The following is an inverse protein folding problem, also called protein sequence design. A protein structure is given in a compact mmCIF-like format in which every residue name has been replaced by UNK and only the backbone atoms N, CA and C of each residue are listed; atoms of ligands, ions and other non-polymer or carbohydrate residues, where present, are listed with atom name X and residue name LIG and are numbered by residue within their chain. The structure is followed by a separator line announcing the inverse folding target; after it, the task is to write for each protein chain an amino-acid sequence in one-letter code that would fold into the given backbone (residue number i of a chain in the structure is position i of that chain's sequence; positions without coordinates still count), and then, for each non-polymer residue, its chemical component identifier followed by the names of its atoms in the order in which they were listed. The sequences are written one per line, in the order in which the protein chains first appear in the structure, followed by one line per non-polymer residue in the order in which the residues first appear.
data_IF_820983557480
#
_entry.id   IF_820983557480
#
_cell.length_a   1.000
_cell.length_b   1.000
_cell.length_c   1.000
_cell.angle_alpha   90.00
_cell.angle_beta   90.00
_cell.angle_gamma   90.00
#
_symmetry.space_group_name_H-M   'P 1'
#
loop_
_entity.id
_entity.type
_entity.pdbx_description
1 polymer ?
#
# COMPACT_ATOMS: atom_id res chain seq x y z
N UNK A 1 -1.97 -11.11 -19.15
CA UNK A 1 -2.06 -9.77 -19.47
C UNK A 1 -0.80 -8.77 -18.98
N UNK A 2 -0.47 -8.67 -17.71
CA UNK A 2 0.74 -7.34 -17.37
C UNK A 2 1.91 -7.40 -17.72
N UNK A 3 2.62 -9.34 -18.55
CA UNK A 3 3.40 -9.41 -18.85
C UNK A 3 4.63 -8.60 -19.93
N UNK A 4 3.79 -8.33 -21.04
CA UNK A 4 3.82 -7.18 -21.88
C UNK A 4 4.62 -5.73 -21.29
N UNK A 5 3.74 -5.51 -20.18
CA UNK A 5 4.12 -4.20 -19.46
C UNK A 5 5.58 -4.16 -18.45
N UNK A 6 5.33 -5.76 -18.35
CA UNK A 6 6.44 -5.63 -16.68
C UNK A 6 7.83 -5.60 -17.93
N UNK A 7 7.77 -6.45 -19.32
CA UNK A 7 8.94 -6.00 -20.07
C UNK A 7 9.13 -5.25 -21.27
N UNK A 8 8.47 -4.30 -20.43
CA UNK A 8 8.90 -2.68 -21.23
C UNK A 8 10.17 -2.21 -20.78
N UNK A 9 10.91 -1.16 -21.92
CA UNK A 9 12.46 -0.67 -21.33
C UNK A 9 12.18 0.38 -20.58
N UNK A 10 11.95 -0.15 -19.21
CA UNK A 10 12.30 0.95 -18.32
C UNK A 10 13.18 1.74 -17.77
N UNK A 11 13.75 3.01 -17.18
CA UNK A 11 14.74 3.40 -16.66
C UNK A 11 15.11 2.22 -15.53
N UNK A 12 16.71 2.27 -15.50
CA UNK A 12 17.23 1.37 -14.28
C UNK A 12 16.70 2.14 -13.17
N UNK A 13 16.16 3.71 -12.82
CA UNK A 13 15.76 3.90 -11.42
C UNK A 13 14.00 3.26 -11.32
N UNK A 14 13.77 2.88 -12.26
CA UNK A 14 12.19 2.53 -12.04
C UNK A 14 12.11 1.00 -11.58
N UNK A 15 11.13 0.77 -10.46
CA UNK A 15 10.72 -0.75 -10.46
C UNK A 15 9.28 -0.68 -10.51
N UNK A 16 8.75 -1.74 -11.58
CA UNK A 16 7.44 -1.68 -11.90
C UNK A 16 6.98 -3.02 -10.78
N UNK A 17 5.69 -3.61 -10.03
CA UNK A 17 5.08 -4.46 -9.93
C UNK A 17 3.72 -4.28 -9.96
N UNK A 18 3.52 -5.48 -10.43
CA UNK A 18 1.42 -5.55 -10.92
C UNK A 18 1.43 -6.86 -9.81
N UNK A 19 0.04 -6.74 -9.27
CA UNK A 19 -0.69 -7.63 -8.40
C UNK A 19 -2.00 -7.27 -9.13
N UNK A 20 -3.07 -8.53 -9.56
CA UNK A 20 -4.23 -8.32 -10.36
C UNK A 20 -4.08 -7.24 -10.91
N UNK A 21 -5.50 -6.08 -10.71
CA UNK A 21 -5.51 -5.19 -10.95
C UNK A 21 -4.51 -3.35 -10.50
N UNK A 22 -3.93 -3.65 -9.84
CA UNK A 22 -3.27 -2.53 -9.02
C UNK A 22 -1.94 -2.64 -9.33
N UNK A 23 -1.31 -2.19 -10.00
CA UNK A 23 -0.02 -1.43 -10.34
C UNK A 23 0.55 -0.63 -9.32
N UNK A 24 1.83 -0.71 -9.27
CA UNK A 24 3.05 -0.37 -8.15
C UNK A 24 4.32 0.44 -8.78
N UNK A 25 4.38 1.28 -8.73
CA UNK A 25 5.44 2.17 -9.77
C UNK A 25 6.57 2.65 -8.56
N UNK A 26 7.54 2.28 -8.39
CA UNK A 26 8.50 3.15 -7.69
C UNK A 26 10.04 3.33 -8.58
N UNK A 27 10.12 4.57 -8.23
CA UNK A 27 10.90 5.67 -9.01
C UNK A 27 12.34 6.12 -8.35
N UNK A 28 13.58 5.96 -8.51
CA UNK A 28 14.14 6.34 -7.43
C UNK A 28 15.20 7.99 -7.98
N UNK A 29 15.38 8.90 -7.12
CA UNK A 29 16.60 9.65 -7.64
C UNK A 29 17.21 10.57 -6.50
N UNK A 30 18.21 11.37 -6.78
CA UNK A 30 19.04 11.48 -6.09
C UNK A 30 18.40 12.81 -5.24
N UNK A 31 17.50 13.79 -5.93
CA UNK A 31 16.71 14.93 -5.32
C UNK A 31 14.53 14.57 -5.95
N UNK A 32 13.87 14.82 -4.96
CA UNK A 32 12.68 14.72 -5.62
C UNK A 32 12.08 14.97 -7.00
N UNK A 33 13.17 16.15 -7.32
CA UNK A 33 13.14 16.63 -8.76
C UNK A 33 12.96 15.64 -10.20
N UNK A 34 14.24 14.74 -9.45
CA UNK A 34 14.53 14.32 -10.68
C UNK A 34 14.05 12.72 -10.34
N UNK A 35 13.47 12.54 -9.15
CA UNK A 35 12.65 11.02 -8.90
C UNK A 35 11.12 11.12 -10.05
N UNK A 36 10.75 12.74 -9.98
CA UNK A 36 9.24 13.30 -10.83
C UNK A 36 9.78 13.19 -12.08
N UNK A 37 10.89 13.95 -13.02
CA UNK A 37 11.15 13.57 -14.20
C UNK A 37 11.45 11.78 -14.38
N UNK A 38 12.03 11.33 -14.18
CA UNK A 38 12.03 9.97 -14.42
C UNK A 38 10.51 9.21 -14.42
N UNK A 39 9.93 9.52 -13.04
CA UNK A 39 8.32 8.85 -13.02
C UNK A 39 7.32 9.04 -14.25
N UNK A 40 8.24 10.57 -14.55
CA UNK A 40 6.98 10.94 -15.64
C UNK A 40 7.67 10.85 -17.09
N UNK A 41 8.68 10.09 -17.37
CA UNK A 41 9.06 9.77 -18.56
C UNK A 41 8.40 8.05 -19.05
N UNK A 42 8.77 7.16 -17.51
CA UNK A 42 8.28 5.82 -18.18
C UNK A 42 7.26 5.54 -17.87
N UNK A 43 6.07 6.94 -17.01
CA UNK A 43 4.69 6.65 -17.28
C UNK A 43 4.05 7.13 -18.19
N UNK A 44 4.79 7.62 -19.29
CA UNK A 44 4.62 7.91 -20.55
C UNK A 44 4.84 6.89 -21.14
N UNK A 45 5.75 6.07 -21.37
CA UNK A 45 5.75 4.64 -21.69
C UNK A 45 4.52 3.87 -21.57
N UNK A 46 4.17 3.63 -20.25
CA UNK A 46 3.03 2.64 -19.84
C UNK A 46 1.84 3.13 -20.52
N UNK A 47 1.61 4.56 -20.67
CA UNK A 47 0.74 5.05 -21.41
C UNK A 47 0.47 4.69 -22.48
N UNK A 48 1.53 4.51 -23.20
CA UNK A 48 1.39 4.35 -24.81
C UNK A 48 1.43 3.02 -24.61
N UNK A 49 2.04 2.37 -23.37
CA UNK A 49 1.58 0.69 -23.47
C UNK A 49 0.03 0.23 -23.62
N UNK A 50 -0.60 1.05 -22.69
CA UNK A 50 -2.26 0.77 -22.05
C UNK A 50 -2.63 1.00 -23.43
N UNK A 51 -2.53 2.33 -24.24
CA UNK A 51 -3.71 2.75 -25.61
C UNK A 51 -3.21 1.93 -26.13
N UNK A 52 -2.16 1.05 -26.59
CA UNK A 52 -1.96 0.23 -27.86
C UNK A 52 -2.58 -0.61 -27.29
N UNK A 53 -2.70 -1.50 -26.11
CA UNK A 53 -3.37 -2.40 -25.35
C UNK A 53 -5.26 -2.33 -25.27
N UNK A 54 -5.46 -1.44 -25.52
CA UNK A 54 -6.83 -1.01 -25.24
C UNK A 54 -6.89 -0.86 -23.90
N UNK A 55 -6.20 -0.67 -23.13
CA UNK A 55 -6.32 -0.22 -21.14
C UNK A 55 -6.47 1.17 -20.85
N UNK A 56 -7.11 1.64 -19.94
CA UNK A 56 -6.70 2.61 -19.00
C UNK A 56 -6.80 2.74 -17.72
N UNK A 57 -5.78 3.05 -17.31
CA UNK A 57 -5.27 3.25 -15.90
C UNK A 57 -6.50 4.95 -15.37
N UNK A 58 -7.01 4.58 -13.88
CA UNK A 58 -7.99 5.33 -13.14
C UNK A 58 -6.83 6.63 -12.80
N UNK A 59 -6.65 7.56 -13.06
CA UNK A 59 -6.23 8.73 -12.43
C UNK A 59 -6.53 9.29 -11.30
N UNK A 60 -8.03 9.34 -11.00
CA UNK A 60 -8.66 9.56 -9.94
C UNK A 60 -8.31 8.51 -8.63
N UNK A 61 -8.55 7.23 -9.29
CA UNK A 61 -7.69 6.19 -7.75
C UNK A 61 -6.22 5.95 -7.89
N UNK A 62 -5.68 6.51 -8.49
CA UNK A 62 -4.11 6.83 -8.68
C UNK A 62 -3.51 7.77 -8.03
N UNK A 63 -2.98 7.49 -7.07
CA UNK A 63 -1.90 8.26 -6.02
C UNK A 63 -0.22 8.85 -6.17
N UNK A 64 0.39 9.23 -5.80
CA UNK A 64 1.61 9.23 -5.83
C UNK A 64 2.27 9.61 -4.74
N UNK A 65 3.49 9.12 -4.22
CA UNK A 65 3.74 8.78 -2.33
C UNK A 65 5.46 9.15 -2.80
N UNK A 66 5.89 10.72 -2.51
CA UNK A 66 7.75 10.91 -1.90
C UNK A 66 7.47 10.53 -0.65
N UNK A 67 8.33 9.32 -0.68
CA UNK A 67 9.63 8.70 0.03
C UNK A 67 10.82 9.46 0.47
N UNK A 68 11.32 10.16 1.39
CA UNK A 68 12.33 10.69 1.98
C UNK A 68 12.56 10.68 3.05
N UNK A 69 14.43 10.40 3.33
CA UNK A 69 14.33 11.03 4.90
C UNK A 69 14.39 12.33 5.29
N UNK A 70 14.38 13.25 3.88
CA UNK A 70 14.81 14.68 3.99
C UNK A 70 13.61 15.15 4.50
N UNK A 71 13.58 16.42 5.79
CA UNK A 71 12.39 16.99 6.39
C UNK A 71 11.99 18.40 5.50
N UNK A 72 12.19 19.02 4.12
CA UNK A 72 12.19 19.64 3.38
C UNK A 72 11.02 19.17 2.87
N UNK A 73 9.90 19.83 2.62
CA UNK A 73 8.57 19.99 2.03
C UNK A 73 9.07 20.20 0.08
N UNK A 74 8.98 19.26 0.14
CA UNK A 74 9.89 18.64 -1.50
C UNK A 74 8.66 18.61 -2.66
N UNK A 75 8.03 19.21 -3.42
CA UNK A 75 7.12 19.09 -4.17
C UNK A 75 7.27 18.34 -5.57
N UNK A 76 6.50 17.23 -5.62
CA UNK A 76 6.45 16.72 -7.08
C UNK A 76 5.45 16.65 -7.96
N UNK A 77 5.54 16.71 -9.35
CA UNK A 77 4.41 16.56 -9.79
C UNK A 77 4.36 15.28 -11.16
N UNK A 78 3.49 14.79 -10.74
CA UNK A 78 3.39 13.26 -11.29
C UNK A 78 1.86 13.53 -12.45
N UNK A 79 2.45 12.86 -13.57
CA UNK A 79 0.96 13.37 -14.46
C UNK A 79 0.61 11.69 -15.00
N UNK A 80 -0.17 11.55 -15.35
CA UNK A 80 -1.09 9.93 -15.52
C UNK A 80 -2.15 10.84 -16.36
N UNK A 81 -1.96 10.38 -18.43
CA UNK A 81 -3.03 10.54 -18.92
C UNK A 81 -3.32 12.41 -18.89
N UNK A 82 -1.98 13.36 -19.09
CA UNK A 82 -2.00 14.78 -18.71
C UNK A 82 -2.74 15.26 -17.33
N UNK A 83 -3.33 14.20 -16.47
CA UNK A 83 -3.96 14.91 -15.47
C UNK A 83 -2.96 14.49 -14.39
N UNK A 84 -2.44 15.70 -13.17
CA UNK A 84 -1.82 15.60 -12.40
C UNK A 84 -2.52 14.77 -11.16
N UNK A 85 -1.43 14.06 -10.76
CA UNK A 85 -2.19 13.19 -9.42
C UNK A 85 -2.19 13.42 -8.12
N UNK A 86 -2.54 13.24 -7.28
CA UNK A 86 -2.47 13.68 -6.05
C UNK A 86 -1.54 13.20 -5.39
N UNK A 87 -0.74 13.88 -4.97
CA UNK A 87 0.40 13.81 -3.94
C UNK A 87 0.24 13.34 -1.95
N UNK A 88 0.10 12.54 -1.88
CA UNK A 88 -0.27 11.67 -0.51
C UNK A 88 0.86 11.88 0.35
N UNK A 89 0.46 11.93 1.09
CA UNK A 89 1.81 11.42 2.60
C UNK A 89 1.24 10.06 3.03
N UNK A 90 -0.23 9.43 3.03
CA UNK A 90 -0.08 8.10 3.55
C UNK A 90 -0.91 7.31 2.28
N UNK A 91 -0.93 5.91 1.63
CA UNK A 91 -1.75 5.31 1.05
C UNK A 91 -1.87 3.90 1.33
N UNK A 92 -3.06 3.18 0.80
CA UNK A 92 -3.10 1.96 1.22
C UNK A 92 -2.63 0.93 -0.25
N UNK A 93 -1.93 0.00 0.21
CA UNK A 93 -1.82 -0.92 -1.19
C UNK A 93 -1.48 -1.83 -0.70
N UNK A 94 -2.58 -2.78 -1.15
CA UNK A 94 -2.62 -4.82 -0.98
C UNK A 94 -3.12 -4.79 0.50
N UNK A 95 -4.08 -3.78 1.21
CA UNK A 95 -4.73 -4.27 2.52
C UNK A 95 -3.30 -3.08 3.75
N UNK A 96 -2.01 -2.75 3.11
CA UNK A 96 -1.61 -2.20 4.19
C UNK A 96 -1.49 -0.30 4.03
N UNK A 97 -1.36 -0.21 4.69
CA UNK A 97 -1.15 1.37 4.90
C UNK A 97 0.19 1.98 5.37
N UNK A 98 0.94 2.56 4.28
CA UNK A 98 2.23 3.05 3.80
C UNK A 98 2.57 4.22 4.13
N UNK A 99 3.21 5.01 4.55
CA UNK A 99 3.31 6.23 5.19
C UNK A 99 4.96 7.10 4.50
N UNK A 100 4.52 7.80 4.10
CA UNK A 100 6.02 8.41 3.58
C UNK A 100 7.09 8.55 4.08
N UNK A 101 7.23 7.83 5.13
CA UNK A 101 8.53 7.38 6.48
C UNK A 101 8.53 6.12 6.87
N UNK A 102 7.68 5.62 5.90
CA UNK A 102 7.83 3.75 6.50
C UNK A 102 7.76 3.53 8.33
N UNK A 103 6.70 4.02 8.81
CA UNK A 103 6.56 4.26 10.70
C UNK A 103 5.40 3.66 10.35
N UNK A 104 4.47 2.82 9.85
CA UNK A 104 3.60 2.35 10.01
C UNK A 104 2.49 2.65 11.23
N UNK A 105 2.19 3.60 11.63
CA UNK A 105 1.68 3.70 12.56
C UNK A 105 -0.20 3.98 12.26
N UNK A 106 -0.34 4.34 10.90
CA UNK A 106 -1.76 4.51 10.94
C UNK A 106 -2.22 2.97 10.60
N UNK A 107 -1.35 1.93 9.85
CA UNK A 107 -1.80 0.50 9.58
C UNK A 107 -1.72 0.42 11.02
N UNK A 108 -0.94 0.29 11.81
CA UNK A 108 -1.18 -0.43 13.23
C UNK A 108 -2.48 -0.37 14.20
N UNK A 109 -2.13 1.13 14.01
CA UNK A 109 -3.69 1.44 14.86
C UNK A 109 -5.28 0.64 14.00
N UNK A 110 -4.83 0.78 12.46
CA UNK A 110 -6.14 0.20 11.69
C UNK A 110 -6.32 -1.73 12.81
N UNK A 111 -4.73 -1.81 12.25
CA UNK A 111 -5.37 -3.11 12.61
C UNK A 111 -5.77 -3.64 14.33
N UNK A 112 -5.57 -3.21 15.07
CA UNK A 112 -5.81 -2.78 16.57
C UNK A 112 -7.27 -1.96 16.61
N UNK A 113 -8.07 -1.09 16.03
CA UNK A 113 -9.25 -0.87 15.93
C UNK A 113 -9.73 -2.30 15.31
N UNK A 114 -9.75 -2.69 14.32
CA UNK A 114 -10.13 -4.30 13.65
C UNK A 114 -10.14 -4.81 14.64
N UNK A 115 -9.00 -5.49 15.34
CA UNK A 115 -8.76 -6.56 16.50
C UNK A 115 -9.80 -6.36 17.70
N UNK A 116 -9.78 -5.15 17.94
CA UNK A 116 -10.37 -4.89 19.06
C UNK A 116 -11.96 -4.90 18.58
N UNK A 117 -12.48 -4.57 17.78
CA UNK A 117 -13.52 -4.75 16.87
C UNK A 117 -14.72 -6.04 17.24
N UNK A 118 -13.52 -6.91 16.59
CA UNK A 118 -13.84 -8.67 16.62
C UNK A 118 -13.76 -9.17 18.04
N UNK A 119 -12.96 -8.61 18.47
CA UNK A 119 -12.92 -9.28 20.46
C UNK A 119 -14.18 -8.78 21.09
N UNK A 120 -14.65 -7.52 20.75
CA UNK A 120 -15.80 -7.10 21.34
C UNK A 120 -17.25 -7.97 20.85
N UNK A 121 -17.11 -8.40 19.41
CA UNK A 121 -18.21 -9.16 18.96
C UNK A 121 -18.11 -10.47 19.39
N UNK A 122 -17.07 -10.74 19.30
CA UNK A 122 -16.83 -12.15 20.22
C UNK A 122 -17.31 -12.19 21.77
N UNK A 123 -17.02 -11.30 22.39
CA UNK A 123 -17.42 -11.10 23.96
C UNK A 123 -18.52 -11.11 23.74
N UNK A 124 -19.35 -10.40 23.51
CA UNK A 124 -20.82 -10.13 23.15
C UNK A 124 -21.81 -11.50 22.55
N UNK A 125 -21.13 -12.63 21.64
CA UNK A 125 -21.58 -13.85 21.99
C UNK A 125 -21.75 -14.71 22.70
N UNK A 126 -20.44 -14.32 23.56
CA UNK A 126 -20.22 -15.44 24.40
C UNK A 126 -21.14 -14.96 25.85
N UNK A 127 -21.74 -13.98 26.13
CA UNK A 127 -22.58 -13.67 26.83
C UNK A 127 -24.12 -13.82 26.73
N UNK A 128 -24.24 -14.42 25.90
CA UNK A 128 -25.38 -14.74 25.33
C UNK A 128 -26.00 -16.91 26.03
N UNK A 129 -27.25 -16.78 26.40
CA UNK A 129 -27.45 -17.89 27.12
C UNK A 129 -26.67 -19.12 25.99
N UNK A 130 -26.61 -19.06 24.64
CA UNK A 130 -25.82 -20.08 24.12
C UNK A 130 -24.22 -19.66 23.76
N UNK A 131 -23.96 -19.57 24.38
CA UNK A 131 -21.94 -19.18 24.56
C UNK A 131 -21.50 -20.17 23.52
N UNK A 132 -20.73 -19.36 22.62
CA UNK A 132 -19.36 -20.27 21.52
C UNK A 132 -18.67 -20.81 22.47
N UNK A 133 -19.14 -22.26 22.31
CA UNK A 133 -17.83 -23.47 22.62
C UNK A 133 -16.44 -22.87 22.35
N UNK A 134 -15.46 -23.33 23.94
CA UNK A 134 -14.13 -23.26 23.61
C UNK A 134 -13.52 -23.16 22.06
N UNK A 135 -13.50 -24.60 21.57
CA UNK A 135 -13.13 -25.19 20.49
C UNK A 135 -13.80 -23.79 19.11
N UNK A 136 -15.31 -23.67 18.83
CA UNK A 136 -15.77 -22.45 18.12
C UNK A 136 -14.58 -21.06 18.61
N UNK A 137 -14.26 -20.77 19.86
CA UNK A 137 -13.65 -19.53 20.35
C UNK A 137 -12.52 -19.71 19.32
N UNK A 138 -11.53 -20.34 20.07
CA UNK A 138 -10.56 -21.14 19.63
C UNK A 138 -10.33 -21.06 18.11
N UNK A 139 -10.89 -21.70 17.17
CA UNK A 139 -10.78 -21.63 15.88
C UNK A 139 -11.46 -19.98 15.47
N UNK A 140 -12.01 -19.06 16.10
CA UNK A 140 -12.20 -17.78 15.40
C UNK A 140 -10.90 -17.09 15.70
N UNK A 141 -10.08 -17.30 16.85
CA UNK A 141 -8.78 -16.80 17.15
C UNK A 141 -7.79 -17.11 16.28
N UNK A 142 -7.64 -18.34 15.92
CA UNK A 142 -6.67 -18.64 14.71
C UNK A 142 -6.99 -18.51 13.22
N UNK A 143 -8.51 -18.73 12.87
CA UNK A 143 -8.67 -18.31 12.09
C UNK A 143 -8.75 -16.61 11.18
N UNK A 144 -9.17 -16.33 12.31
CA UNK A 144 -9.90 -15.08 12.22
C UNK A 144 -9.09 -13.66 12.60
N UNK A 145 -8.48 -13.77 14.10
CA UNK A 145 -7.81 -13.15 14.43
C UNK A 145 -6.60 -12.85 14.59
N UNK A 146 -5.75 -14.09 14.66
CA UNK A 146 -4.31 -14.44 14.18
C UNK A 146 -3.83 -13.41 12.55
N UNK A 147 -4.48 -14.41 11.80
CA UNK A 147 -4.45 -14.00 10.80
C UNK A 147 -4.40 -12.10 10.21
N UNK A 148 -5.04 -11.66 10.72
CA UNK A 148 -5.78 -10.44 10.66
C UNK A 148 -4.48 -9.40 11.27
N UNK A 149 -3.81 -10.26 12.58
CA UNK A 149 -2.33 -9.42 13.64
C UNK A 149 -1.92 -9.60 12.69
N UNK A 150 -1.37 -10.57 11.78
CA UNK A 150 0.22 -10.69 11.38
C UNK A 150 0.39 -10.80 10.01
N UNK A 151 -1.30 -9.86 9.51
CA UNK A 151 -0.91 -9.57 7.78
C UNK A 151 -0.01 -9.06 7.48
N UNK A 152 0.85 -9.05 6.55
CA UNK A 152 1.67 -8.26 5.90
C UNK A 152 3.01 -8.21 7.58
N UNK A 153 3.16 -8.61 8.06
CA UNK A 153 3.90 -8.21 8.99
C UNK A 153 5.07 -8.15 8.58
N UNK A 154 5.88 -9.06 7.98
CA UNK A 154 7.35 -8.81 7.47
C UNK A 154 7.50 -7.42 6.86
N UNK A 155 6.62 -6.55 6.72
CA UNK A 155 6.50 -4.93 5.99
C UNK A 155 6.67 -4.42 6.99
N UNK A 156 6.21 -4.26 8.20
CA UNK A 156 6.03 -3.40 9.18
C UNK A 156 6.39 -3.71 10.39
N UNK A 157 6.92 -5.12 10.82
CA UNK A 157 7.12 -5.39 12.21
C UNK A 157 8.36 -4.91 12.76
N UNK A 158 9.65 -4.29 11.98
CA UNK A 158 10.88 -4.09 12.15
C UNK A 158 10.45 -2.59 12.55
N UNK A 159 9.58 -1.53 12.00
CA UNK A 159 8.89 -0.64 12.45
C UNK A 159 8.34 -0.06 13.64
N UNK A 160 7.66 -1.50 14.32
CA UNK A 160 7.50 -1.60 15.63
C UNK A 160 8.29 -1.82 16.38
N UNK A 161 9.24 -3.09 16.25
CA UNK A 161 10.59 -3.20 17.01
C UNK A 161 11.76 -1.50 17.21
N UNK A 162 11.69 -1.52 16.18
CA UNK A 162 12.75 0.04 16.32
C UNK A 162 11.60 1.60 17.02
N UNK A 163 10.60 1.31 17.85
CA UNK A 163 10.16 2.06 18.43
C UNK A 163 10.16 1.64 19.72
N UNK A 164 10.85 0.76 20.02
CA UNK A 164 11.12 -0.09 21.55
C UNK A 164 12.01 0.19 22.28
N UNK A 165 13.21 0.70 21.65
CA UNK A 165 14.73 0.98 21.74
C UNK A 165 14.61 2.30 21.87
#
# INVERSE_FOLDING_TARGET
MYNALLNLDFSSHMKVIAFADDLAIMTRGNTPGEAGVFANLDLAKIEKWATENKMQFNENKSKAMLITRKRKNAIINIYLNNRRLEVVKEMQYLGIYFDSQFIFDNHIRHIAKKSTKLISMLGKSVKLQWGLSHKALKTIYEGALVPLLTYGAPVWEEAVLKKET
#
